data_IF_646915636258
#
_entry.id   IF_646915636258
#
_cell.length_a   1.000
_cell.length_b   1.000
_cell.length_c   1.000
_cell.angle_alpha   90.00
_cell.angle_beta   90.00
_cell.angle_gamma   90.00
#
_symmetry.space_group_name_H-M   'P 1'
#
loop_
_entity.id
_entity.type
_entity.pdbx_description
1 polymer ?
#
# COMPACT_ATOMS: atom_id res chain seq x y z
N UNK A 1 3.97 7.72 25.89
CA UNK A 1 4.06 8.38 24.43
C UNK A 1 3.04 8.25 23.87
N UNK A 2 2.22 9.02 23.79
CA UNK A 2 0.72 9.84 23.35
C UNK A 2 0.30 8.60 21.92
N UNK A 3 0.72 8.81 20.92
CA UNK A 3 0.84 7.81 19.68
C UNK A 3 0.66 6.46 19.83
N UNK A 4 1.25 6.00 20.66
CA UNK A 4 1.58 3.91 20.87
C UNK A 4 0.52 3.47 21.67
N UNK A 5 -0.43 4.53 22.19
CA UNK A 5 -1.64 4.51 22.92
C UNK A 5 -2.48 4.29 22.24
N UNK A 6 -2.74 5.21 21.14
CA UNK A 6 -3.67 5.54 19.60
C UNK A 6 -3.62 4.40 19.03
N UNK A 7 -2.34 3.65 18.61
CA UNK A 7 -2.08 2.70 18.08
C UNK A 7 -2.63 1.16 18.80
N UNK A 8 -2.57 1.19 19.93
CA UNK A 8 -2.57 -0.26 20.99
C UNK A 8 -4.54 0.14 20.97
N UNK A 9 -5.06 1.19 20.89
CA UNK A 9 -6.70 1.18 20.86
C UNK A 9 -7.00 1.18 19.19
N UNK A 10 -6.30 1.23 18.55
CA UNK A 10 -6.47 0.91 17.10
C UNK A 10 -6.55 -0.53 16.87
N UNK A 11 -5.39 -1.42 17.20
CA UNK A 11 -5.17 -3.31 17.46
C UNK A 11 -6.22 -3.15 18.15
N UNK A 12 -6.69 -3.15 19.19
CA UNK A 12 -7.74 -3.70 20.16
C UNK A 12 -8.88 -4.01 19.05
N UNK A 13 -9.57 -2.80 18.47
CA UNK A 13 -10.57 -2.49 17.07
C UNK A 13 -10.61 -3.63 16.39
N UNK A 14 -9.44 -3.89 16.03
CA UNK A 14 -8.98 -4.53 14.63
C UNK A 14 -8.66 -5.67 14.95
N UNK A 15 -9.00 -6.91 14.79
CA UNK A 15 -8.43 -8.11 15.11
C UNK A 15 -7.31 -9.13 14.15
N UNK A 16 -6.90 -8.08 12.92
CA UNK A 16 -6.50 -8.05 11.96
C UNK A 16 -5.15 -7.58 11.96
N UNK A 17 -5.34 -6.64 12.89
CA UNK A 17 -3.95 -5.14 13.24
C UNK A 17 -3.09 -6.09 13.94
N UNK A 18 -1.77 -6.65 13.85
CA UNK A 18 -1.15 -6.91 14.99
C UNK A 18 0.00 -5.91 15.30
N UNK A 19 -0.06 -5.13 16.75
CA UNK A 19 1.08 -4.05 16.73
C UNK A 19 2.58 -5.15 17.11
N UNK A 20 3.47 -5.11 16.59
CA UNK A 20 4.89 -5.63 17.23
C UNK A 20 6.18 -4.44 17.56
N UNK A 21 6.07 -4.53 18.49
CA UNK A 21 7.17 -3.54 19.01
C UNK A 21 8.69 -4.77 19.47
N UNK A 22 9.41 -4.15 17.82
CA UNK A 22 11.02 -4.63 18.39
C UNK A 22 12.07 -3.96 18.86
N UNK A 23 13.03 -4.59 19.57
CA UNK A 23 13.67 -4.13 19.59
C UNK A 23 14.89 -2.71 18.94
N UNK A 24 15.49 -1.96 18.82
CA UNK A 24 16.24 -1.20 18.18
C UNK A 24 17.21 -1.92 17.21
N UNK A 25 16.87 -2.48 15.84
CA UNK A 25 17.98 -2.77 15.10
C UNK A 25 18.62 -2.35 13.92
N UNK A 26 19.83 -2.22 13.78
CA UNK A 26 20.48 -1.86 12.89
C UNK A 26 20.08 -2.00 10.99
N UNK A 27 19.46 -2.69 10.59
CA UNK A 27 18.62 -2.80 9.60
C UNK A 27 17.33 -3.23 9.61
N UNK A 28 16.57 -1.85 9.27
CA UNK A 28 14.87 -2.36 8.80
C UNK A 28 14.85 -3.60 8.12
N UNK A 29 15.20 -4.21 7.16
CA UNK A 29 14.21 -5.68 6.58
C UNK A 29 14.25 -6.32 8.10
N UNK A 30 15.52 -6.43 8.70
CA UNK A 30 15.81 -7.87 9.63
C UNK A 30 14.32 -7.29 10.57
N UNK A 31 14.28 -6.55 11.10
CA UNK A 31 13.53 -5.65 12.48
C UNK A 31 11.83 -6.21 11.67
N UNK A 32 11.59 -6.19 10.14
CA UNK A 32 10.38 -6.57 10.06
C UNK A 32 10.09 -8.19 9.61
N UNK A 33 11.38 -8.79 9.35
CA UNK A 33 10.88 -9.89 9.12
C UNK A 33 10.91 -10.75 10.03
N UNK A 34 11.77 -10.29 11.33
CA UNK A 34 11.58 -11.30 12.70
C UNK A 34 9.56 -10.63 13.03
N UNK A 35 9.32 -9.53 12.90
CA UNK A 35 7.83 -9.28 13.35
C UNK A 35 6.97 -10.00 12.07
N UNK A 36 7.27 -10.32 11.18
CA UNK A 36 6.43 -11.28 9.62
C UNK A 36 6.72 -12.38 9.73
N UNK A 37 8.08 -13.22 10.63
CA UNK A 37 7.99 -14.84 10.49
C UNK A 37 7.16 -15.31 10.93
N UNK A 38 7.08 -15.21 12.60
CA UNK A 38 6.00 -16.42 13.22
C UNK A 38 4.45 -15.49 12.52
N UNK A 39 3.83 -15.30 11.36
CA UNK A 39 2.90 -15.13 11.28
C UNK A 39 2.38 -15.77 10.16
N UNK A 40 3.41 -16.22 9.09
CA UNK A 40 3.30 -16.83 8.06
C UNK A 40 2.60 -18.23 8.35
N UNK A 41 2.19 -18.74 7.74
CA UNK A 41 0.95 -20.01 8.09
C UNK A 41 1.96 -20.95 6.70
N UNK A 42 3.02 -22.08 7.35
CA UNK A 42 3.49 -22.96 6.56
C UNK A 42 2.76 -23.91 5.64
N UNK A 43 1.00 -24.11 6.30
CA UNK A 43 0.54 -24.72 5.62
C UNK A 43 -0.26 -23.98 4.52
N UNK A 44 -0.22 -22.61 3.80
CA UNK A 44 -0.87 -22.24 3.03
C UNK A 44 0.20 -22.22 1.76
N UNK A 45 -0.48 -22.63 0.42
CA UNK A 45 0.10 -22.62 -1.05
C UNK A 45 0.79 -21.67 -1.51
N UNK A 46 0.33 -20.33 -0.91
CA UNK A 46 0.79 -18.78 -1.17
C UNK A 46 0.56 -18.01 -0.42
N UNK A 47 1.81 -17.39 0.09
CA UNK A 47 1.37 -15.83 0.82
C UNK A 47 1.56 -14.66 0.07
N UNK A 48 0.35 -13.75 0.13
CA UNK A 48 1.08 -12.39 -0.71
C UNK A 48 1.12 -11.28 0.64
N UNK A 49 2.50 -10.41 -0.11
CA UNK A 49 2.89 -10.11 0.84
C UNK A 49 2.51 -8.66 0.27
N UNK A 50 2.27 -7.52 1.12
CA UNK A 50 2.22 -6.22 0.77
C UNK A 50 2.97 -5.24 1.68
N UNK A 51 3.47 -4.20 1.35
CA UNK A 51 4.29 -3.16 2.17
C UNK A 51 3.02 -1.82 2.04
N UNK A 52 2.75 -0.94 3.20
CA UNK A 52 2.11 -0.28 3.26
C UNK A 52 2.32 0.61 4.32
N UNK A 53 3.05 1.77 3.86
CA UNK A 53 3.58 2.90 4.84
C UNK A 53 2.07 4.00 5.25
N UNK A 54 2.38 4.66 6.41
CA UNK A 54 1.68 5.41 6.98
C UNK A 54 0.72 5.97 6.85
N UNK A 55 1.70 6.88 5.52
CA UNK A 55 0.54 8.02 5.02
C UNK A 55 -0.11 7.90 3.37
N UNK A 56 -0.01 6.14 3.29
CA UNK A 56 -0.71 5.70 1.88
C UNK A 56 -2.23 5.11 2.43
N UNK A 57 -2.70 4.88 1.54
CA UNK A 57 -4.51 4.41 1.79
C UNK A 57 -4.53 3.77 0.66
N UNK A 58 -5.04 1.84 0.75
CA UNK A 58 -5.66 1.07 -0.21
C UNK A 58 -7.13 1.16 -0.16
N UNK A 59 -7.78 0.58 -1.83
CA UNK A 59 -8.82 0.67 -1.41
C UNK A 59 -9.76 -0.37 -0.50
N UNK A 60 -10.82 -0.15 0.13
CA UNK A 60 -11.65 -0.97 0.91
C UNK A 60 -11.73 -2.27 0.51
N UNK A 61 -11.80 -2.94 -0.67
CA UNK A 61 -11.50 -4.25 -0.94
C UNK A 61 -10.24 -4.53 -1.77
N UNK A 62 -8.98 -4.10 -1.53
CA UNK A 62 -7.89 -4.37 -1.73
C UNK A 62 -7.48 -5.67 -1.45
N UNK A 63 -7.79 -6.30 -0.44
CA UNK A 63 -7.07 -7.52 -0.86
C UNK A 63 -8.51 -8.46 -1.28
N UNK A 64 -9.39 -8.90 -0.71
CA UNK A 64 -10.50 -9.23 -1.93
C UNK A 64 -10.29 -9.05 -3.14
N UNK A 65 -9.91 -8.45 -3.54
CA UNK A 65 -9.44 -8.12 -5.10
C UNK A 65 -8.24 -8.50 -5.39
N UNK A 66 -7.22 -8.29 -4.78
CA UNK A 66 -5.78 -9.03 -5.13
C UNK A 66 -5.66 -10.29 -4.96
N UNK A 67 -6.56 -11.04 -4.64
CA UNK A 67 -6.85 -12.55 -4.16
C UNK A 67 -7.53 -13.08 -5.67
N UNK A 68 -8.74 -12.00 -6.11
CA UNK A 68 -9.70 -12.47 -6.87
C UNK A 68 -8.66 -12.30 -7.83
N UNK A 69 -7.38 -10.96 -8.45
CA UNK A 69 -6.85 -10.90 -9.61
C UNK A 69 -5.41 -12.02 -9.51
N UNK A 70 -4.97 -12.37 -8.48
CA UNK A 70 -4.30 -13.70 -8.26
C UNK A 70 -4.63 -14.57 -8.78
N UNK A 71 -6.55 -14.70 -8.16
CA UNK A 71 -6.79 -16.25 -9.33
C UNK A 71 -6.47 -16.65 -10.56
N UNK A 72 -6.69 -15.24 -11.26
CA UNK A 72 -6.45 -15.26 -12.57
C UNK A 72 -5.24 -15.19 -13.60
N UNK A 73 -4.33 -15.21 -12.39
CA UNK A 73 -3.46 -15.12 -13.04
C UNK A 73 -2.05 -16.34 -12.54
N UNK A 74 -2.53 -17.09 -11.86
CA UNK A 74 -2.32 -17.76 -10.84
C UNK A 74 -0.93 -19.03 -11.42
N UNK A 75 -1.92 -19.56 -12.82
CA UNK A 75 -0.66 -20.32 -14.02
C UNK A 75 0.78 -19.68 -13.85
N UNK A 76 0.54 -18.56 -13.62
CA UNK A 76 2.14 -17.64 -13.94
C UNK A 76 2.90 -17.99 -12.52
N UNK A 77 2.72 -17.64 -11.47
CA UNK A 77 2.95 -17.91 -10.17
C UNK A 77 3.21 -19.18 -9.62
N UNK A 78 2.64 -20.30 -10.58
CA UNK A 78 2.69 -21.94 -10.54
C UNK A 78 4.42 -22.44 -11.08
N UNK A 79 4.00 -21.26 -12.55
CA UNK A 79 5.54 -21.67 -13.32
C UNK A 79 6.50 -21.52 -12.27
N UNK A 80 6.69 -20.08 -11.61
CA UNK A 80 8.25 -19.28 -11.75
C UNK A 80 7.96 -19.26 -9.82
N UNK A 81 7.00 -20.02 -9.08
CA UNK A 81 7.34 -19.92 -7.65
C UNK A 81 6.92 -18.07 -7.06
N UNK A 82 6.91 -17.11 -8.01
CA UNK A 82 6.52 -15.86 -7.50
C UNK A 82 6.24 -15.24 -8.47
N UNK A 83 5.01 -14.02 -8.28
CA UNK A 83 4.53 -13.19 -9.29
C UNK A 83 4.47 -11.93 -8.10
N UNK A 84 4.29 -10.34 -9.20
CA UNK A 84 4.13 -9.65 -8.71
C UNK A 84 2.72 -9.26 -9.26
N UNK A 85 1.63 -8.73 -8.85
CA UNK A 85 0.39 -7.60 -8.93
C UNK A 85 0.29 -6.58 -8.42
N UNK A 86 0.21 -5.72 -9.28
CA UNK A 86 0.54 -4.06 -9.37
C UNK A 86 -0.76 -3.39 -9.69
N UNK A 87 -1.81 -3.18 -8.73
CA UNK A 87 -3.23 -2.10 -9.18
C UNK A 87 -2.62 -1.22 -9.39
N UNK A 88 -1.96 -0.71 -10.44
CA UNK A 88 -0.99 0.19 -10.95
C UNK A 88 -2.02 1.96 -11.14
N UNK A 89 -3.22 2.27 -11.00
CA UNK A 89 -4.12 2.98 -10.51
C UNK A 89 -4.58 3.55 -9.41
N UNK A 90 -4.68 4.91 -9.40
CA UNK A 90 -4.07 5.68 -8.06
C UNK A 90 -4.30 7.31 -8.41
N UNK A 91 -3.99 7.75 -6.75
CA UNK A 91 -4.27 9.01 -6.84
C UNK A 91 -3.13 9.67 -5.67
N UNK A 92 -2.51 10.12 -6.38
CA UNK A 92 -1.34 11.05 -5.79
C UNK A 92 -1.52 12.07 -5.04
N UNK A 93 -2.18 12.30 -3.34
CA UNK A 93 -2.37 13.33 -2.57
C UNK A 93 -1.76 14.22 -1.98
N UNK A 94 -1.32 15.19 -2.39
CA UNK A 94 -0.20 16.06 -1.58
C UNK A 94 -0.92 16.89 -0.72
N UNK A 95 -0.13 16.83 0.43
CA UNK A 95 -0.66 18.10 1.37
C UNK A 95 0.42 18.76 1.84
N UNK A 96 -0.47 20.24 1.58
CA UNK A 96 -0.06 21.50 1.72
C UNK A 96 -0.35 22.46 2.60
N UNK A 97 0.43 23.16 2.74
CA UNK A 97 0.43 24.49 4.00
C UNK A 97 -1.58 24.67 3.64
N UNK A 98 -2.92 23.82 4.71
CA UNK A 98 -3.98 23.98 4.71
C UNK A 98 -4.52 23.90 3.07
N UNK A 99 -4.01 22.55 2.47
CA UNK A 99 -4.74 22.53 1.69
C UNK A 99 -4.95 20.97 0.89
N UNK A 100 -5.37 20.54 0.04
CA UNK A 100 -5.33 18.82 -0.36
C UNK A 100 -5.23 19.08 -1.98
N UNK A 101 -4.49 18.73 -2.21
CA UNK A 101 -4.25 18.11 -3.91
C UNK A 101 -4.45 16.86 -4.52
N UNK A 102 -5.12 16.45 -5.34
CA UNK A 102 -5.45 15.08 -5.65
C UNK A 102 -4.91 15.11 -7.34
N UNK A 103 -4.08 14.03 -7.39
CA UNK A 103 -3.40 13.68 -9.28
C UNK A 103 -3.39 12.85 -9.36
N UNK A 104 -4.53 12.28 -10.54
CA UNK A 104 -4.66 11.32 -11.22
C UNK A 104 -3.40 10.30 -11.37
N UNK A 105 -3.04 9.39 -11.30
CA UNK A 105 -1.76 8.35 -11.98
C UNK A 105 -2.29 6.76 -11.88
N UNK A 106 -1.73 6.94 -13.30
CA UNK A 106 -1.46 5.11 -13.44
C UNK A 106 0.42 5.27 -13.28
N UNK A 107 0.57 4.52 -12.18
CA UNK A 107 1.87 4.90 -11.93
C UNK A 107 2.66 2.77 -11.52
N UNK A 108 2.94 1.98 -12.38
CA UNK A 108 3.31 1.01 -12.00
C UNK A 108 4.84 0.80 -11.24
N UNK A 109 4.56 -0.04 -10.23
CA UNK A 109 5.52 -0.78 -9.21
C UNK A 109 5.83 0.72 -8.15
N UNK A 110 4.90 1.03 -7.97
CA UNK A 110 5.38 2.50 -6.51
C UNK A 110 5.48 2.10 -5.17
N UNK A 111 5.20 0.92 -4.91
CA UNK A 111 5.10 -0.04 -3.60
C UNK A 111 4.12 0.11 -2.98
N UNK A 112 2.98 1.01 -3.45
CA UNK A 112 1.27 0.76 -3.35
C UNK A 112 0.81 0.45 -3.41
N UNK A 113 -0.34 -0.47 -3.07
CA UNK A 113 -1.08 -1.56 -3.54
C UNK A 113 -0.20 -2.44 -4.78
N UNK A 114 0.68 -2.66 -4.25
CA UNK A 114 1.58 -3.54 -5.08
C UNK A 114 1.23 -5.10 -4.09
N UNK A 115 1.24 -6.24 -4.09
CA UNK A 115 1.18 -7.25 -3.46
C UNK A 115 2.30 -8.37 -4.59
N UNK A 116 3.32 -9.11 -3.49
CA UNK A 116 4.33 -10.18 -4.43
C UNK A 116 3.98 -11.52 -3.29
N UNK A 117 3.18 -12.35 -4.10
CA UNK A 117 3.22 -13.56 -4.03
C UNK A 117 4.10 -14.51 -4.13
N UNK A 118 4.75 -15.21 -2.96
CA UNK A 118 5.10 -16.22 -2.32
C UNK A 118 5.20 -17.51 -2.14
N UNK A 119 6.19 -18.38 -1.75
CA UNK A 119 5.72 -19.71 -1.46
C UNK A 119 6.13 -19.55 -0.02
N UNK A 120 5.53 -19.68 1.13
CA UNK A 120 6.03 -19.73 2.58
C UNK A 120 6.93 -20.02 2.54
N UNK A 121 7.18 -20.96 2.21
CA UNK A 121 9.12 -21.62 2.30
C UNK A 121 10.15 -20.66 1.60
N UNK A 122 10.02 -19.86 1.17
CA UNK A 122 10.71 -19.02 0.31
C UNK A 122 11.72 -18.42 1.02
N UNK A 123 11.44 -18.32 2.48
CA UNK A 123 12.43 -17.37 3.46
C UNK A 123 12.45 -15.47 3.15
N UNK A 124 11.30 -15.18 2.48
CA UNK A 124 11.50 -13.70 1.94
C UNK A 124 10.68 -13.37 2.23
N UNK A 125 10.30 -11.95 2.28
CA UNK A 125 9.21 -10.83 2.31
C UNK A 125 9.17 -9.96 0.94
N UNK A 126 8.14 -9.23 0.69
CA UNK A 126 7.73 -8.15 -0.07
C UNK A 126 9.07 -6.84 -0.40
N UNK A 127 9.45 -7.18 1.25
CA UNK A 127 10.68 -5.99 1.82
C UNK A 127 12.25 -6.94 1.15
N UNK A 128 12.29 -7.81 0.46
CA UNK A 128 13.31 -8.16 0.37
C UNK A 128 14.16 -8.09 -0.98
N UNK A 129 12.83 -7.54 -1.88
CA UNK A 129 12.37 -6.97 -3.82
C UNK A 129 12.42 -5.38 -3.51
N UNK A 130 13.22 -4.85 -4.31
CA UNK A 130 13.29 -3.33 -4.55
C UNK A 130 12.20 -3.14 -5.55
N UNK A 131 10.87 -2.65 -5.37
CA UNK A 131 9.61 -2.94 -6.10
C UNK A 131 9.81 -2.33 -7.57
N UNK A 132 11.34 -1.35 -7.85
CA UNK A 132 11.15 -0.89 -8.90
C UNK A 132 11.95 -1.40 -9.81
N UNK A 133 12.61 -2.74 -9.48
CA UNK A 133 13.52 -4.11 -9.98
C UNK A 133 12.80 -5.60 -10.07
N UNK A 134 10.97 -4.71 -9.87
CA UNK A 134 10.88 -6.81 -9.83
C UNK A 134 10.78 -7.19 -11.07
N UNK A 135 11.00 -7.08 -12.38
CA UNK A 135 10.98 -7.67 -13.11
C UNK A 135 12.57 -8.58 -13.29
N UNK A 136 13.59 -8.38 -12.59
CA UNK A 136 14.71 -8.76 -12.32
C UNK A 136 14.55 -10.11 -11.13
N UNK A 137 13.23 -10.18 -11.08
CA UNK A 137 13.37 -11.39 -9.94
C UNK A 137 11.75 -12.23 -10.33
N UNK A 138 10.85 -11.61 -10.78
CA UNK A 138 9.95 -12.08 -11.23
C UNK A 138 8.62 -11.73 -12.34
N UNK A 139 7.95 -12.29 -12.59
CA UNK A 139 6.93 -12.09 -13.49
C UNK A 139 6.45 -10.65 -12.83
N UNK A 140 5.25 -10.29 -13.72
CA UNK A 140 4.77 -8.84 -13.17
C UNK A 140 3.82 -8.66 -13.90
N UNK A 141 2.84 -8.40 -13.04
CA UNK A 141 1.21 -7.70 -14.03
C UNK A 141 0.54 -6.66 -13.36
N UNK A 142 0.14 -5.59 -14.59
CA UNK A 142 -0.15 -4.72 -13.79
C UNK A 142 -2.08 -4.49 -14.18
N UNK A 143 -2.59 -4.07 -13.27
CA UNK A 143 -3.58 -3.89 -13.19
C UNK A 143 -4.21 -2.50 -13.05
N UNK A 144 -4.80 -2.03 -13.77
CA UNK A 144 -5.06 -0.56 -14.60
C UNK A 144 -6.14 -0.16 -13.90
N UNK A 145 -7.75 -0.86 -13.64
CA UNK A 145 -8.52 -0.69 -13.18
C UNK A 145 -9.45 -1.91 -12.11
N UNK A 146 -9.85 -1.54 -11.41
CA UNK A 146 -10.47 -0.04 -10.93
C UNK A 146 -9.68 1.17 -9.92
N UNK A 147 -9.78 1.87 -9.44
CA UNK A 147 -8.74 3.01 -8.41
C UNK A 147 -8.21 1.79 -6.94
N UNK A 148 -7.16 1.74 -6.63
CA UNK A 148 -6.70 1.30 -6.15
C UNK A 148 -5.45 1.57 -4.71
N UNK A 149 -5.59 2.70 -4.99
CA UNK A 149 -4.37 3.31 -4.03
C UNK A 149 -4.32 4.99 -4.02
N UNK A 150 -4.49 5.53 -2.52
CA UNK A 150 -4.30 7.05 -2.58
C UNK A 150 -2.80 6.85 -1.99
N UNK A 151 -1.88 7.64 -2.56
CA UNK A 151 -0.49 7.94 -2.36
C UNK A 151 -0.46 9.27 -1.39
N UNK A 152 0.09 9.24 -0.04
CA UNK A 152 0.19 10.71 0.42
C UNK A 152 1.41 11.61 0.23
N UNK A 153 1.75 12.63 -0.23
CA UNK A 153 2.75 12.96 -0.63
C UNK A 153 2.92 14.46 0.75
N UNK A 154 3.80 14.68 1.69
CA UNK A 154 4.16 16.04 2.15
C UNK A 154 5.23 15.92 2.35
N UNK A 155 5.77 17.27 3.15
CA UNK A 155 6.98 17.89 3.19
C UNK A 155 8.18 17.00 3.52
N UNK A 156 7.55 16.26 4.61
CA UNK A 156 8.89 15.16 5.64
C UNK A 156 8.47 13.87 4.20
N UNK A 157 7.89 13.15 3.30
CA UNK A 157 7.84 12.08 2.24
C UNK A 157 9.16 11.65 1.40
N UNK A 158 9.98 10.56 1.82
CA UNK A 158 10.92 10.25 0.78
C UNK A 158 10.81 10.53 -0.16
N UNK A 159 9.64 10.93 -1.18
CA UNK A 159 9.69 11.02 -2.24
C UNK A 159 9.01 12.34 -2.95
N UNK A 160 9.29 13.19 -2.42
CA UNK A 160 9.56 14.53 -2.28
C UNK A 160 8.37 15.25 -3.53
N UNK A 161 7.89 14.76 -4.50
CA UNK A 161 7.27 14.80 -5.70
C UNK A 161 5.76 13.67 -6.43
N UNK A 162 5.22 13.94 -6.89
CA UNK A 162 4.13 13.42 -7.26
C UNK A 162 5.17 11.72 -8.65
N UNK A 163 5.60 11.91 -8.71
CA UNK A 163 6.48 11.06 -9.62
C UNK A 163 6.24 10.69 -10.64
N UNK A 164 6.78 9.68 -11.30
CA UNK A 164 6.53 9.44 -13.07
C UNK A 164 5.11 8.20 -12.66
N UNK A 165 4.62 8.58 -13.94
CA UNK A 165 3.05 7.92 -14.45
C UNK A 165 2.22 8.38 -15.64
N UNK A 166 1.36 7.42 -15.78
CA UNK A 166 0.47 8.26 -16.88
C UNK A 166 -0.40 8.93 -16.46
N UNK A 167 -0.75 10.39 -16.36
CA UNK A 167 -1.80 11.15 -16.07
C UNK A 167 -3.09 10.58 -17.10
N UNK A 168 -4.33 10.40 -16.09
CA UNK A 168 -5.50 10.46 -16.42
C UNK A 168 -6.58 11.82 -15.75
N UNK A 169 -7.71 11.80 -16.14
CA UNK A 169 -8.57 12.47 -15.90
C UNK A 169 -9.56 12.12 -15.11
N UNK A 170 -10.63 12.68 -13.93
CA UNK A 170 -11.32 12.64 -13.04
C UNK A 170 -12.47 13.86 -13.10
N UNK A 171 -13.49 13.64 -13.23
CA UNK A 171 -14.23 14.81 -13.08
C UNK A 171 -14.39 15.35 -11.58
N UNK A 172 -14.75 16.47 -10.65
CA UNK A 172 -14.52 16.88 -8.91
C UNK A 172 -15.45 16.05 -8.56
N UNK A 173 -16.80 16.12 -9.10
CA UNK A 173 -17.97 15.38 -8.25
C UNK A 173 -17.74 13.47 -8.36
N UNK A 174 -16.94 13.20 -9.35
CA UNK A 174 -16.45 11.69 -9.28
C UNK A 174 -15.20 11.37 -8.68
N UNK A 175 -14.14 12.49 -8.58
CA UNK A 175 -13.29 12.19 -7.60
C UNK A 175 -14.14 12.18 -6.00
N UNK A 176 -14.85 12.99 -5.43
CA UNK A 176 -15.31 12.78 -4.10
C UNK A 176 -16.40 11.54 -3.97
N UNK A 177 -16.77 11.08 -5.05
CA UNK A 177 -17.66 9.75 -5.15
C UNK A 177 -16.52 8.90 -5.24
N UNK A 178 -15.37 8.46 -5.43
CA UNK A 178 -14.28 7.45 -5.76
C UNK A 178 -14.04 7.57 -4.11
N UNK A 179 -13.01 8.59 -3.68
CA UNK A 179 -12.86 8.97 -2.46
C UNK A 179 -14.08 8.24 -1.33
N UNK A 180 -14.99 8.47 -1.47
CA UNK A 180 -15.64 7.77 -0.20
C UNK A 180 -16.13 6.64 -0.48
N UNK A 181 -16.17 5.98 -1.94
CA UNK A 181 -16.57 4.58 -2.05
C UNK A 181 -15.49 3.45 -2.17
N UNK A 182 -14.16 3.87 -2.05
CA UNK A 182 -12.95 3.29 -2.66
C UNK A 182 -12.38 3.17 -0.99
N UNK A 183 -12.45 4.57 -0.83
CA UNK A 183 -10.96 4.61 0.92
C UNK A 183 -12.13 4.78 2.11
N UNK A 184 -13.12 5.32 1.96
CA UNK A 184 -14.28 5.47 3.01
C UNK A 184 -13.83 7.22 3.50
N UNK A 185 -13.14 7.59 2.93
CA UNK A 185 -12.62 9.19 3.09
C UNK A 185 -13.40 10.52 2.18
N UNK A 186 -13.61 11.73 2.89
CA UNK A 186 -14.74 12.30 2.27
C UNK A 186 -13.29 13.54 1.99
N UNK A 187 -13.61 13.93 1.22
CA UNK A 187 -12.65 15.72 0.48
C UNK A 187 -12.37 16.43 1.94
N UNK A 188 -13.44 17.35 2.43
CA UNK A 188 -13.68 17.98 3.51
C UNK A 188 -12.97 17.81 4.93
N UNK A 189 -12.83 16.58 4.80
CA UNK A 189 -12.37 15.74 6.26
C UNK A 189 -10.58 15.78 6.30
N UNK A 190 -10.52 15.90 4.57
CA UNK A 190 -8.73 15.85 4.62
C UNK A 190 -8.36 17.34 4.43
N UNK A 191 -8.88 18.19 4.21
CA UNK A 191 -8.83 19.29 3.94
C UNK A 191 -8.41 19.65 5.22
N UNK A 192 -9.89 19.83 6.09
CA UNK A 192 -9.68 19.81 7.29
C UNK A 192 -8.74 19.51 8.29
N UNK A 193 -8.01 18.25 8.17
CA UNK A 193 -6.66 17.93 8.41
C UNK A 193 -5.77 18.44 7.98
N UNK A 194 -5.64 18.98 7.04
CA UNK A 194 -4.57 20.04 6.44
C UNK A 194 -4.34 21.20 6.90
N UNK A 195 -5.49 21.99 7.12
CA UNK A 195 -5.60 23.64 7.82
C UNK A 195 -5.10 23.26 9.00
N UNK A 196 -5.32 21.94 10.01
CA UNK A 196 -5.08 21.93 11.54
C UNK A 196 -3.48 21.90 11.39
N UNK A 197 -3.19 20.88 10.67
CA UNK A 197 -1.49 20.35 10.67
C UNK A 197 -0.79 21.86 10.05
N UNK A 198 -1.86 22.80 8.92
CA UNK A 198 -0.86 24.16 8.93
C UNK A 198 -0.36 25.44 10.06
N UNK A 199 -1.62 25.04 11.16
CA UNK A 199 -1.38 25.94 12.30
C UNK A 199 -0.99 25.76 13.86
N UNK A 200 -0.30 24.51 13.69
CA UNK A 200 0.54 23.91 14.87
C UNK A 200 1.95 24.19 14.02
#
# INVERSE_FOLDING_TARGET
QPWLSNLRDLAARHPQLRLELVPPMERHLEACEAAIAPHIDPAAEVIGHFRHDDDDAVALDYIARAKADFAQVRGLWQAEGRLSLDHSRGLMMQVGAGSVRFVPRIAHNMGVALTIFLRPDEGKTALHFNHTKLPLWMPGVAVTRPLMFLRGIHGDSDSGDIGPGIPWEIAPDALDRQLSARFGLARKDLEGLAQRLAGA
#
